data_IF_490065548446
#
_entry.id   IF_490065548446
#
_cell.length_a   1.000
_cell.length_b   1.000
_cell.length_c   1.000
_cell.angle_alpha   90.00
_cell.angle_beta   90.00
_cell.angle_gamma   90.00
#
_symmetry.space_group_name_H-M   'P 1'
#
loop_
_entity.id
_entity.type
_entity.pdbx_description
1 polymer ?
#
# COMPACT_ATOMS: atom_id res chain seq x y z
N UNK A 1 -21.61 -12.19 -0.92
CA UNK A 1 -19.88 -11.54 -1.02
C UNK A 1 -19.71 -12.29 -2.41
N UNK A 2 -19.31 -11.38 -3.39
CA UNK A 2 -18.79 -11.96 -4.75
C UNK A 2 -17.46 -12.46 -4.85
N UNK A 3 -16.83 -13.43 -6.16
CA UNK A 3 -15.54 -13.26 -6.20
C UNK A 3 -14.44 -12.56 -6.10
N UNK A 4 -15.18 -10.88 -7.09
CA UNK A 4 -14.35 -9.81 -7.16
C UNK A 4 -14.30 -9.34 -5.41
N UNK A 5 -15.53 -9.21 -4.84
CA UNK A 5 -15.39 -8.69 -3.02
C UNK A 5 -13.95 -9.12 -2.42
N UNK A 6 -14.35 -10.81 -2.66
CA UNK A 6 -13.63 -11.32 -2.00
C UNK A 6 -12.22 -11.48 -2.15
N UNK A 7 -11.92 -11.35 -3.77
CA UNK A 7 -10.48 -10.90 -4.04
C UNK A 7 -10.08 -9.58 -3.75
N UNK A 8 -10.53 -8.57 -3.91
CA UNK A 8 -10.28 -7.81 -2.95
C UNK A 8 -9.73 -7.54 -1.76
N UNK A 9 -10.19 -7.75 -0.97
CA UNK A 9 -10.22 -8.42 0.58
C UNK A 9 -9.42 -9.02 0.98
N UNK A 10 -8.84 -10.24 -0.25
CA UNK A 10 -7.77 -10.68 0.74
C UNK A 10 -6.39 -10.33 0.09
N UNK A 11 -6.58 -9.28 -1.41
CA UNK A 11 -5.81 -8.52 -1.50
C UNK A 11 -5.12 -7.88 -1.13
N UNK A 12 -6.27 -6.71 -0.42
CA UNK A 12 -5.52 -5.72 0.58
C UNK A 12 -5.33 -6.09 1.49
N UNK A 13 -6.15 -6.64 2.71
CA UNK A 13 -5.39 -7.97 3.88
C UNK A 13 -4.12 -8.05 3.77
N UNK A 14 -3.63 -8.80 3.05
CA UNK A 14 -2.13 -9.23 2.75
C UNK A 14 -1.20 -8.31 2.54
N UNK A 15 -1.33 -7.10 1.82
CA UNK A 15 -0.47 -6.26 1.86
C UNK A 15 -0.51 -5.24 2.95
N UNK A 16 -1.32 -5.27 3.76
CA UNK A 16 -1.17 -4.58 4.83
C UNK A 16 -0.89 -5.29 6.29
N UNK A 17 -1.20 -6.57 5.98
CA UNK A 17 0.04 -7.48 6.64
C UNK A 17 1.47 -7.63 6.52
N UNK A 18 2.03 -7.37 5.13
CA UNK A 18 3.26 -7.58 4.35
C UNK A 18 3.91 -6.46 5.26
N UNK A 19 3.17 -4.94 5.14
CA UNK A 19 4.37 -3.96 5.62
C UNK A 19 3.91 -3.60 7.23
N UNK A 20 3.23 -4.06 7.99
CA UNK A 20 3.03 -4.38 9.24
C UNK A 20 3.93 -3.96 10.20
N UNK A 21 5.11 -4.68 10.19
CA UNK A 21 6.51 -4.72 10.84
C UNK A 21 7.38 -4.16 10.07
N UNK A 22 7.35 -3.85 8.73
CA UNK A 22 8.05 -3.27 8.31
C UNK A 22 8.55 -1.31 8.47
N UNK A 23 6.71 -0.65 8.51
CA UNK A 23 6.71 0.37 9.22
C UNK A 23 7.35 0.73 10.14
N UNK A 24 7.03 -0.34 11.31
CA UNK A 24 8.08 -0.54 13.03
C UNK A 24 9.29 -0.42 12.65
N UNK A 25 9.99 -1.01 11.70
CA UNK A 25 11.81 -1.23 11.65
C UNK A 25 12.38 -0.24 11.05
N UNK A 26 11.57 0.13 9.69
CA UNK A 26 12.20 1.18 9.13
C UNK A 26 10.95 2.08 8.50
N UNK A 27 10.58 2.28 9.10
CA UNK A 27 9.55 3.95 8.28
C UNK A 27 10.11 4.11 7.07
N UNK A 28 11.12 4.93 7.00
CA UNK A 28 11.53 5.42 5.85
C UNK A 28 11.85 4.54 4.57
N UNK A 29 12.54 3.73 4.67
CA UNK A 29 13.07 2.62 3.83
C UNK A 29 11.61 2.08 3.16
N UNK A 30 10.73 1.78 4.28
CA UNK A 30 9.66 1.02 3.69
C UNK A 30 8.50 2.00 2.90
N UNK A 31 8.80 3.59 3.37
CA UNK A 31 7.92 4.60 2.59
C UNK A 31 8.33 4.90 1.01
N UNK A 32 9.94 4.99 1.02
CA UNK A 32 10.47 4.61 -0.39
C UNK A 32 9.97 3.46 -1.37
N UNK A 33 9.69 2.76 -0.43
CA UNK A 33 9.67 1.21 -1.76
C UNK A 33 7.91 1.25 -1.93
N UNK A 34 7.08 1.53 -1.21
CA UNK A 34 5.95 2.01 -1.24
C UNK A 34 5.42 2.77 -2.45
N UNK A 35 6.02 3.87 -2.25
CA UNK A 35 5.87 4.80 -3.46
C UNK A 35 6.15 4.34 -4.76
N UNK A 36 7.40 3.66 -4.50
CA UNK A 36 7.89 3.10 -6.29
C UNK A 36 6.94 1.91 -6.59
N UNK A 37 6.30 1.30 -5.55
CA UNK A 37 5.47 0.13 -5.96
C UNK A 37 3.55 1.02 -5.73
N UNK A 38 3.14 2.41 -5.75
CA UNK A 38 1.96 2.97 -5.80
C UNK A 38 2.58 3.78 -7.12
N UNK A 39 3.30 4.45 -7.54
CA UNK A 39 3.86 4.79 -8.98
C UNK A 39 3.34 3.38 -10.49
N UNK A 40 4.41 2.36 -9.89
CA UNK A 40 3.77 1.40 -10.92
C UNK A 40 2.61 0.38 -11.11
N UNK A 41 1.47 0.60 -9.75
CA UNK A 41 0.85 0.51 -9.67
C UNK A 41 -0.66 1.10 -10.31
N UNK A 42 -0.28 2.78 -10.23
CA UNK A 42 -0.99 3.54 -10.56
C UNK A 42 -0.91 3.37 -12.65
N UNK A 43 -0.08 3.30 -12.97
CA UNK A 43 0.56 3.81 -14.37
C UNK A 43 -0.09 1.83 -14.65
N UNK A 44 -0.62 0.95 -14.16
CA UNK A 44 -1.03 -0.28 -14.25
C UNK A 44 -2.58 0.40 -14.48
N UNK A 45 -3.43 1.06 -13.29
CA UNK A 45 -4.73 1.35 -13.03
C UNK A 45 -4.78 2.01 -14.55
N UNK A 46 -4.56 2.88 -14.72
CA UNK A 46 -5.17 4.21 -15.70
C UNK A 46 -4.47 3.35 -17.08
N UNK A 47 -3.53 2.46 -17.51
CA UNK A 47 -4.10 1.75 -18.57
C UNK A 47 -4.90 0.71 -18.62
N UNK A 48 -5.92 0.35 -20.00
CA UNK A 48 -6.98 -0.48 -19.71
C UNK A 48 -5.80 -1.69 -20.79
N UNK A 49 -4.93 -2.71 -20.49
CA UNK A 49 -4.06 -3.30 -20.88
C UNK A 49 -5.62 -4.30 -21.45
N UNK A 50 -5.21 -5.50 -22.40
CA UNK A 50 -5.77 -6.26 -23.07
C UNK A 50 -5.86 -8.05 -22.23
N UNK A 51 -6.67 -8.28 -21.49
CA UNK A 51 -6.85 -9.28 -20.12
C UNK A 51 -6.29 -9.09 -18.96
N UNK A 52 -6.80 -7.72 -18.66
CA UNK A 52 -6.75 -7.52 -17.62
C UNK A 52 -8.10 -8.06 -17.04
N UNK A 53 -8.96 -7.97 -17.39
CA UNK A 53 -10.41 -8.53 -16.78
C UNK A 53 -10.48 -7.41 -15.29
N UNK A 54 -12.17 -7.95 -14.98
CA UNK A 54 -12.75 -7.46 -13.79
C UNK A 54 -11.88 -8.04 -12.33
N UNK A 55 -11.21 -8.92 -12.01
CA UNK A 55 -10.56 -9.90 -11.26
C UNK A 55 -9.18 -8.65 -10.59
N UNK A 56 -8.63 -8.51 -12.03
CA UNK A 56 -7.52 -7.72 -11.84
C UNK A 56 -7.56 -6.14 -11.62
N UNK A 57 -8.63 -6.35 -12.01
CA UNK A 57 -8.74 -4.52 -11.71
C UNK A 57 -9.05 -4.31 -10.19
N UNK A 58 -9.81 -5.14 -9.50
CA UNK A 58 -10.26 -5.31 -8.39
C UNK A 58 -8.93 -5.82 -7.10
N UNK A 59 -7.56 -6.54 -7.84
CA UNK A 59 -6.73 -6.92 -7.27
C UNK A 59 -5.67 -5.55 -7.23
N UNK A 60 -5.57 -4.80 -8.25
CA UNK A 60 -4.98 -3.22 -8.48
C UNK A 60 -5.66 -2.43 -7.30
N UNK A 61 -6.50 -2.13 -7.59
CA UNK A 61 -7.57 -1.25 -6.70
C UNK A 61 -7.28 -1.46 -5.10
N UNK A 62 -6.86 -3.05 -4.72
CA UNK A 62 -7.01 -3.16 -3.55
C UNK A 62 -5.40 -2.75 -3.24
N UNK A 63 -4.80 -3.20 -3.90
CA UNK A 63 -2.97 -3.10 -3.81
C UNK A 63 -2.82 -1.44 -3.28
N UNK A 64 -3.56 -0.88 -4.65
CA UNK A 64 -3.22 0.78 -4.38
C UNK A 64 -3.88 1.05 -3.17
N UNK A 65 -5.08 0.99 -2.84
CA UNK A 65 -5.99 1.05 -1.45
C UNK A 65 -4.78 0.57 -0.41
N UNK A 66 -4.67 0.08 -0.21
CA UNK A 66 -3.60 -1.19 0.90
C UNK A 66 -2.32 -0.09 0.84
N UNK A 67 -1.55 0.18 -0.06
CA UNK A 67 -0.52 0.75 -0.39
C UNK A 67 -0.23 2.30 0.35
N UNK A 68 -1.68 3.33 0.01
CA UNK A 68 -1.64 4.14 0.31
C UNK A 68 -1.98 4.19 1.57
N UNK A 69 -2.47 3.74 2.69
CA UNK A 69 -2.58 3.24 4.04
C UNK A 69 -1.22 3.17 4.69
N UNK A 70 -0.63 2.07 3.83
CA UNK A 70 0.66 1.83 4.65
C UNK A 70 2.11 3.57 4.66
N UNK A 71 1.45 4.52 3.29
CA UNK A 71 2.26 4.86 3.21
C UNK A 71 1.76 6.25 4.15
N UNK A 72 0.55 6.59 4.43
CA UNK A 72 0.29 7.36 5.62
C UNK A 72 1.10 6.92 6.83
N UNK A 73 0.67 5.40 7.11
CA UNK A 73 1.26 4.91 8.25
C UNK A 73 2.97 5.56 8.56
N UNK A 74 3.74 4.84 7.60
CA UNK A 74 5.25 5.60 7.24
C UNK A 74 5.35 6.96 7.41
N UNK A 75 4.41 8.15 6.99
CA UNK A 75 4.94 9.46 7.18
C UNK A 75 4.10 9.96 8.91
N UNK A 76 3.41 9.15 9.66
CA UNK A 76 2.32 9.66 10.65
C UNK A 76 4.34 8.93 11.58
N UNK A 77 4.47 7.83 11.21
CA UNK A 77 5.79 7.09 12.12
C UNK A 77 7.04 7.72 12.08
N UNK A 78 7.38 8.35 10.76
CA UNK A 78 8.21 9.12 10.56
C UNK A 78 8.30 10.70 11.45
N UNK A 79 6.96 11.49 11.58
CA UNK A 79 6.54 12.71 12.31
C UNK A 79 7.08 12.79 13.45
N UNK A 80 6.41 11.39 14.22
CA UNK A 80 6.24 11.15 15.55
C UNK A 80 7.74 10.79 16.46
N UNK A 81 8.28 10.27 15.34
CA UNK A 81 9.86 9.84 15.77
C UNK A 81 10.83 11.05 15.58
N UNK A 82 10.63 12.51 14.66
CA UNK A 82 10.97 13.78 15.18
C UNK A 82 11.03 13.87 16.01
N UNK A 83 9.47 14.22 16.35
CA UNK A 83 9.50 14.89 17.52
C UNK A 83 9.48 14.66 19.17
N UNK A 84 9.78 13.24 18.95
CA UNK A 84 10.23 12.44 20.32
C UNK A 84 12.19 13.01 20.79
N UNK A 85 12.56 13.27 19.51
CA UNK A 85 14.22 13.46 18.82
C UNK A 85 14.30 15.15 19.17
N UNK A 86 12.97 16.36 19.10
CA UNK A 86 13.50 17.65 19.70
C UNK A 86 12.94 17.89 20.51
N UNK A 87 12.35 17.35 21.30
CA UNK A 87 12.34 17.53 22.82
C UNK A 87 13.33 16.62 24.31
N UNK A 88 14.31 16.21 23.51
CA UNK A 88 15.57 15.71 24.89
C UNK A 88 16.60 17.03 24.67
#
# INVERSE_FOLDING_TARGET
>A
MSLIDKKYDETFSSILRYYEERIDADPKGTLVLVNQELESQNIRFGNNWTGRGVVMDAVIAATISALEIVRSACEYSIENNITEKENV
#
